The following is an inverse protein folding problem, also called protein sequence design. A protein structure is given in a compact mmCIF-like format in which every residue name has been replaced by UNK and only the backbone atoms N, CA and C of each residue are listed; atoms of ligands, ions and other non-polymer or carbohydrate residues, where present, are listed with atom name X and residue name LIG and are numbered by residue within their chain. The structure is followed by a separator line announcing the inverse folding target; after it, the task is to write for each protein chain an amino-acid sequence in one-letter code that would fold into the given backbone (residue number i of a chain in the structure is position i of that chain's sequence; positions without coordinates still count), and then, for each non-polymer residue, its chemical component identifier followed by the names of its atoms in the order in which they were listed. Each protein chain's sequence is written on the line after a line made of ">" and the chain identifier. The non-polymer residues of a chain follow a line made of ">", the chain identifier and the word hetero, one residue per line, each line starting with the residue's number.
data_IF_086660984691
#
_entry.id   IF_086660984691
#
_cell.length_a   1.000
_cell.length_b   1.000
_cell.length_c   1.000
_cell.angle_alpha   90.00
_cell.angle_beta   90.00
_cell.angle_gamma   90.00
#
_symmetry.space_group_name_H-M   'P 1'
#
loop_
_entity.id
_entity.type
_entity.pdbx_description
1 polymer ?
#
# COMPACT_ATOMS: atom_id res chain seq x y z
N UNK A 1 -11.53 -20.18 7.36
CA UNK A 1 -10.37 -19.11 7.38
C UNK A 1 -10.70 -17.66 7.28
N UNK A 2 -10.68 -16.97 8.80
CA UNK A 2 -11.06 -15.64 9.09
C UNK A 2 -10.73 -14.50 8.35
N UNK A 3 -11.38 -14.01 8.13
CA UNK A 3 -11.66 -12.72 6.93
C UNK A 3 -10.61 -11.55 7.68
N UNK A 4 -10.61 -11.47 8.61
CA UNK A 4 -10.06 -10.72 9.99
C UNK A 4 -8.32 -11.18 9.89
N UNK A 5 -8.22 -11.94 9.84
CA UNK A 5 -6.96 -12.68 10.23
C UNK A 5 -6.00 -11.67 8.89
N UNK A 6 -6.44 -12.35 8.01
CA UNK A 6 -5.99 -11.63 6.53
C UNK A 6 -5.91 -10.57 5.87
N UNK A 7 -6.88 -9.46 6.88
CA UNK A 7 -6.87 -8.45 7.03
C UNK A 7 -6.07 -7.37 8.07
N UNK A 8 -5.44 -7.76 8.94
CA UNK A 8 -4.49 -7.77 9.68
C UNK A 8 -3.19 -7.86 9.43
N UNK A 9 -2.94 -9.26 8.58
CA UNK A 9 -1.67 -9.58 7.89
C UNK A 9 -1.19 -8.41 7.30
N UNK A 10 -2.30 -7.57 5.98
CA UNK A 10 -2.22 -7.19 5.16
C UNK A 10 -1.69 -6.00 5.51
N UNK A 11 -2.46 -5.05 6.52
CA UNK A 11 -1.80 -4.09 7.07
C UNK A 11 -0.47 -3.89 7.71
N UNK A 12 -0.22 -5.39 8.79
CA UNK A 12 1.61 -5.45 8.88
C UNK A 12 2.38 -5.62 7.55
N UNK A 13 1.75 -6.08 6.48
CA UNK A 13 2.86 -6.17 5.46
C UNK A 13 3.15 -4.42 5.01
N UNK A 14 1.59 -3.71 4.47
CA UNK A 14 1.81 -2.00 4.24
C UNK A 14 2.86 -1.75 5.12
N UNK A 15 2.74 -1.39 6.09
CA UNK A 15 3.43 -0.83 7.15
C UNK A 15 5.07 -1.51 7.34
N UNK A 16 5.07 -2.21 7.03
CA UNK A 16 6.80 -2.86 6.36
C UNK A 16 7.10 -2.26 5.06
N UNK A 17 6.27 -2.66 4.32
CA UNK A 17 7.29 -1.77 3.26
C UNK A 17 7.27 -0.35 3.33
N UNK A 18 6.03 0.14 3.60
CA UNK A 18 6.15 2.14 3.77
C UNK A 18 7.02 2.31 4.92
N UNK A 19 7.81 1.33 5.92
CA UNK A 19 8.99 1.42 6.85
C UNK A 19 10.50 1.59 6.02
N UNK A 20 10.61 0.81 4.95
CA UNK A 20 11.51 0.85 4.29
C UNK A 20 11.52 2.27 3.20
N UNK A 21 10.95 2.55 2.56
CA UNK A 21 10.85 3.60 2.05
C UNK A 21 9.18 4.16 1.52
N UNK A 22 8.95 5.47 1.20
CA UNK A 22 7.51 5.74 0.74
C UNK A 22 7.46 5.16 -0.89
N UNK A 23 5.88 4.64 -0.67
CA UNK A 23 5.75 4.31 -2.11
C UNK A 23 4.11 4.75 -2.51
N UNK A 24 3.75 4.73 -4.06
CA UNK A 24 2.52 4.35 -4.62
C UNK A 24 1.91 3.10 -4.58
N UNK A 25 0.15 3.25 -4.62
CA UNK A 25 -0.27 2.07 -4.95
C UNK A 25 -0.29 0.95 -5.94
N UNK A 26 0.36 1.42 -6.55
CA UNK A 26 0.53 0.36 -7.70
C UNK A 26 1.99 -0.43 -7.24
N UNK A 27 2.92 0.40 -6.84
CA UNK A 27 4.04 -0.28 -6.55
C UNK A 27 4.09 -1.01 -5.47
N UNK A 28 3.22 -0.96 -4.36
CA UNK A 28 3.05 -1.42 -3.44
C UNK A 28 2.66 -2.94 -3.98
N UNK A 29 1.69 -2.61 -4.92
CA UNK A 29 1.07 -3.90 -4.93
C UNK A 29 2.10 -4.91 -6.13
N UNK A 30 2.52 -4.63 -6.59
CA UNK A 30 3.66 -4.93 -7.56
C UNK A 30 4.74 -5.55 -6.55
N UNK A 31 5.17 -4.93 -5.42
CA UNK A 31 6.61 -5.55 -4.48
C UNK A 31 5.75 -6.22 -3.78
N UNK A 32 4.40 -6.80 -3.01
CA UNK A 32 3.84 -7.64 -2.43
C UNK A 32 4.21 -8.52 -3.21
N UNK A 33 3.75 -8.92 -4.62
CA UNK A 33 3.56 -9.95 -5.28
C UNK A 33 4.88 -10.03 -6.46
N UNK A 34 6.13 -9.42 -6.18
CA UNK A 34 7.12 -9.96 -6.22
C UNK A 34 7.76 -11.14 -4.75
N UNK A 35 7.86 -10.38 -4.01
CA UNK A 35 8.00 -11.04 -2.77
C UNK A 35 7.23 -12.17 -2.16
N UNK A 36 6.17 -12.20 -2.93
CA UNK A 36 5.63 -13.64 -3.12
C UNK A 36 5.51 -14.64 -3.89
N UNK A 37 6.42 -14.40 -5.00
CA UNK A 37 6.36 -15.18 -5.88
C UNK A 37 4.72 -15.62 -7.06
N UNK A 38 4.48 -14.43 -6.61
CA UNK A 38 2.97 -14.49 -7.29
C UNK A 38 1.63 -15.39 -6.41
N UNK A 39 2.25 -15.67 -5.20
CA UNK A 39 1.42 -16.67 -4.64
C UNK A 39 0.23 -15.17 -4.14
N UNK A 40 0.77 -14.12 -3.82
CA UNK A 40 -0.36 -13.41 -3.13
C UNK A 40 -0.25 -11.87 -4.22
N UNK A 41 -1.38 -11.84 -4.63
CA UNK A 41 -1.80 -10.33 -5.70
C UNK A 41 -2.94 -9.52 -5.16
N UNK A 42 -2.48 -8.54 -4.48
CA UNK A 42 -3.37 -7.25 -4.19
C UNK A 42 -4.20 -6.20 -5.06
N UNK A 43 -5.57 -7.01 -4.98
CA UNK A 43 -6.00 -6.25 -5.94
C UNK A 43 -6.00 -4.59 -5.65
N UNK A 44 -6.64 -3.39 -6.22
CA UNK A 44 -7.10 -2.55 -5.60
C UNK A 44 -8.16 -1.98 -4.76
N UNK A 45 -9.41 -2.93 -5.06
CA UNK A 45 -10.20 -2.93 -3.95
C UNK A 45 -10.11 -3.49 -2.74
N UNK A 46 -9.07 -3.81 -2.65
CA UNK A 46 -8.18 -4.68 -1.08
C UNK A 46 -6.96 -3.89 -0.43
N UNK A 47 -5.98 -3.14 -1.85
CA UNK A 47 -5.38 -2.20 -1.00
C UNK A 47 -5.86 -0.85 -0.77
N UNK A 48 -6.78 -0.19 -1.21
CA UNK A 48 -7.15 1.49 -0.71
C UNK A 48 -7.77 1.42 -0.11
N UNK A 49 -8.32 0.32 0.43
CA UNK A 49 -9.25 0.67 1.72
C UNK A 49 -8.42 0.08 2.88
N UNK A 50 -7.31 -0.61 2.65
CA UNK A 50 -6.32 -1.27 3.88
C UNK A 50 -5.56 0.02 3.71
N UNK A 51 -4.95 1.19 3.00
CA UNK A 51 -4.14 2.28 3.36
C UNK A 51 -5.01 3.11 3.73
N UNK A 52 -6.46 3.57 3.92
CA UNK A 52 -7.31 4.41 3.85
C UNK A 52 -7.41 3.86 5.60
N UNK A 53 -7.65 2.86 6.18
CA UNK A 53 -7.64 2.54 7.51
C UNK A 53 -6.93 2.92 8.40
N UNK A 54 -5.17 2.54 7.45
CA UNK A 54 -3.91 3.09 8.64
C UNK A 54 -4.28 4.47 8.35
N UNK A 55 -4.43 5.02 7.61
CA UNK A 55 -4.24 6.76 7.32
C UNK A 55 -5.57 6.84 8.86
N UNK A 56 -6.72 6.53 8.48
CA UNK A 56 -7.60 6.94 9.82
C UNK A 56 -7.00 6.30 10.93
N UNK A 57 -5.85 5.60 11.17
CA UNK A 57 -5.21 5.17 12.39
C UNK A 57 -3.60 6.19 12.89
N UNK A 58 -3.75 7.08 11.84
CA UNK A 58 -2.27 7.93 11.74
C UNK A 58 -1.23 7.37 11.90
N UNK A 59 -1.15 5.89 11.17
CA UNK A 59 -0.11 4.96 11.37
C UNK A 59 0.70 5.59 9.88
N UNK A 60 0.42 6.13 8.38
CA UNK A 60 0.52 6.22 7.47
C UNK A 60 0.05 8.02 7.22
N UNK A 61 0.90 8.83 6.76
CA UNK A 61 0.71 9.89 6.07
C UNK A 61 0.45 9.72 4.34
N UNK A 62 -0.42 10.17 3.70
CA UNK A 62 -0.05 10.47 2.03
C UNK A 62 0.14 11.89 1.74
N UNK A 63 1.08 11.80 0.74
CA UNK A 63 1.39 13.15 -0.36
C UNK A 63 1.09 12.97 -1.54
N UNK A 64 0.84 13.78 -2.41
CA UNK A 64 0.93 13.87 -3.91
C UNK A 64 2.28 14.24 -4.66
N UNK A 65 2.83 13.43 -5.45
CA UNK A 65 4.15 13.71 -6.18
C UNK A 65 3.80 14.12 -7.51
N UNK A 66 4.54 15.05 -8.04
CA UNK A 66 3.99 15.57 -9.89
C UNK A 66 5.00 14.55 -10.38
N UNK A 67 4.28 14.21 -11.41
CA UNK A 67 5.43 13.66 -12.50
C UNK A 67 5.86 14.48 -13.63
N UNK A 68 7.15 14.79 -13.60
CA UNK A 68 7.52 15.37 -14.61
C UNK A 68 7.06 15.25 -16.07
N UNK A 69 6.85 14.22 -16.71
CA UNK A 69 5.98 13.45 -17.84
C UNK A 69 5.15 13.84 -18.36
N UNK A 70 3.98 14.34 -17.03
CA UNK A 70 2.68 14.38 -17.36
C UNK A 70 2.19 14.81 -16.01
N UNK A 71 1.19 16.00 -16.16
CA UNK A 71 0.24 16.63 -15.55
C UNK A 71 -0.62 15.70 -14.24
N UNK A 72 -0.39 14.60 -14.21
CA UNK A 72 -0.94 13.66 -13.42
C UNK A 72 0.00 13.50 -12.05
N UNK A 73 -1.01 13.60 -10.99
CA UNK A 73 -0.30 13.45 -9.80
C UNK A 73 -0.77 11.93 -9.35
N UNK A 74 0.34 11.46 -8.61
CA UNK A 74 0.56 10.07 -7.69
C UNK A 74 0.35 10.30 -6.41
N UNK A 75 -0.41 9.83 -5.92
CA UNK A 75 -0.34 9.09 -4.30
C UNK A 75 0.48 8.47 -3.91
N UNK A 76 1.50 8.93 -3.00
CA UNK A 76 2.28 8.48 -2.20
C UNK A 76 1.96 8.14 -0.70
N UNK A 77 2.59 7.20 -0.08
CA UNK A 77 2.02 6.78 1.25
C UNK A 77 3.55 6.61 2.06
N UNK A 78 3.30 7.01 3.23
CA UNK A 78 4.73 6.86 4.08
C UNK A 78 4.23 6.71 5.47
N UNK A 79 5.28 6.52 6.40
CA UNK A 79 4.83 6.56 8.30
C UNK A 79 5.84 7.36 8.14
#
# INVERSE_FOLDING_TARGET
>A
MDREILKGSLEIILLSLLKNKPMYGYEISKTIKNLTENELTIGEGTLYPALKRLEERQLIENYFVELETSKKKRKYYKI
#
